data_IF_704407529745
#
_entry.id   IF_704407529745
#
_cell.length_a   1.000
_cell.length_b   1.000
_cell.length_c   1.000
_cell.angle_alpha   90.00
_cell.angle_beta   90.00
_cell.angle_gamma   90.00
#
_symmetry.space_group_name_H-M   'P 1'
#
loop_
_entity.id
_entity.type
_entity.pdbx_description
1 polymer ?
#
# COMPACT_ATOMS: atom_id res chain seq x y z
N UNK A 1 15.07 9.52 -10.92
CA UNK A 1 14.51 9.74 -9.93
C UNK A 1 14.72 9.40 -8.36
N UNK A 2 13.91 9.77 -7.44
CA UNK A 2 14.48 10.08 -6.68
C UNK A 2 13.81 8.65 -5.67
N UNK A 3 14.41 8.21 -4.40
CA UNK A 3 13.98 7.07 -3.80
C UNK A 3 12.60 7.24 -3.49
N UNK A 4 12.34 8.37 -2.86
CA UNK A 4 11.13 8.78 -2.45
C UNK A 4 9.98 8.67 -3.14
N UNK A 5 10.15 9.12 -4.93
CA UNK A 5 9.10 9.02 -5.82
C UNK A 5 8.95 7.79 -6.05
N UNK A 6 10.04 6.53 -6.08
CA UNK A 6 9.91 5.67 -6.42
C UNK A 6 8.73 4.37 -5.45
N UNK A 7 9.16 5.02 -4.00
CA UNK A 7 8.46 4.18 -3.06
C UNK A 7 7.14 5.01 -3.09
N UNK A 8 6.90 6.18 -3.50
CA UNK A 8 5.23 6.28 -3.64
C UNK A 8 4.65 5.84 -4.97
N UNK A 9 5.03 5.72 -5.84
CA UNK A 9 4.67 5.40 -7.16
C UNK A 9 4.30 3.32 -6.96
N UNK A 10 5.61 2.77 -6.31
CA UNK A 10 5.45 1.77 -6.12
C UNK A 10 4.48 1.44 -5.53
N UNK A 11 4.39 1.86 -3.64
CA UNK A 11 3.24 1.48 -3.02
C UNK A 11 1.98 2.43 -3.39
N UNK A 12 1.48 3.10 -4.26
CA UNK A 12 0.38 2.99 -5.36
C UNK A 12 -0.50 2.24 -6.20
N UNK A 13 0.67 1.59 -6.68
CA UNK A 13 0.65 0.41 -7.61
C UNK A 13 0.63 -0.68 -7.05
N UNK A 14 0.93 -1.34 -5.46
CA UNK A 14 0.35 -1.90 -4.77
C UNK A 14 -0.99 -1.82 -4.36
N UNK A 15 -1.41 -0.34 -3.66
CA UNK A 15 -2.81 -0.37 -3.54
C UNK A 15 -3.37 -0.18 -4.59
N UNK A 16 -3.32 -0.19 -5.94
CA UNK A 16 -4.44 -0.49 -7.10
C UNK A 16 -4.13 -2.12 -7.67
N UNK A 17 -3.54 -2.83 -7.35
CA UNK A 17 -3.23 -3.70 -7.39
C UNK A 17 -4.40 -4.82 -6.30
N UNK A 18 -4.20 -4.28 -5.10
CA UNK A 18 -4.86 -4.86 -4.15
C UNK A 18 -6.08 -4.77 -4.30
N UNK A 19 -6.99 -3.34 -4.89
CA UNK A 19 -8.25 -3.54 -5.29
C UNK A 19 -8.37 -4.02 -6.41
N UNK A 20 -8.10 -4.08 -7.64
CA UNK A 20 -8.18 -5.12 -8.22
C UNK A 20 -8.06 -6.27 -7.93
N UNK A 21 -7.50 -6.76 -7.36
CA UNK A 21 -7.97 -7.83 -6.68
C UNK A 21 -8.79 -8.37 -5.50
N UNK A 22 -9.24 -7.38 -4.83
CA UNK A 22 -10.11 -7.51 -4.22
C UNK A 22 -11.65 -7.29 -5.06
N UNK A 23 -11.47 -6.13 -6.04
CA UNK A 23 -12.85 -6.39 -7.36
C UNK A 23 -13.02 -7.81 -7.68
N UNK A 24 -12.05 -8.50 -8.03
CA UNK A 24 -11.63 -9.77 -8.90
C UNK A 24 -12.13 -10.78 -7.80
N UNK A 25 -11.89 -10.98 -6.78
CA UNK A 25 -12.43 -11.39 -5.57
C UNK A 25 -14.31 -12.02 -5.64
N UNK A 26 -14.88 -10.51 -5.32
CA UNK A 26 -15.99 -10.10 -4.92
C UNK A 26 -16.47 -10.04 -6.37
N UNK A 27 -15.90 -10.24 -7.50
CA UNK A 27 -16.79 -11.09 -8.67
C UNK A 27 -16.82 -12.14 -9.05
N UNK A 28 -15.67 -12.82 -8.55
CA UNK A 28 -15.85 -14.33 -8.56
C UNK A 28 -16.94 -15.04 -7.35
N UNK A 29 -17.27 -14.19 -6.20
CA UNK A 29 -18.31 -14.39 -5.40
C UNK A 29 -19.57 -14.15 -5.92
N UNK A 30 -20.09 -13.24 -7.17
CA UNK A 30 -21.02 -13.09 -7.49
C UNK A 30 -21.64 -11.88 -6.75
N UNK A 31 -21.17 -10.87 -5.92
CA UNK A 31 -21.18 -9.81 -5.70
C UNK A 31 -21.26 -9.07 -6.24
N UNK A 32 -20.90 -8.88 -7.22
CA UNK A 32 -20.30 -7.68 -8.51
C UNK A 32 -20.10 -8.10 -9.63
N UNK A 33 -20.79 -7.79 -10.74
CA UNK A 33 -20.63 -7.65 -12.25
C UNK A 33 -19.90 -6.87 -12.98
N UNK A 34 -18.29 -6.62 -12.78
CA UNK A 34 -17.62 -5.40 -13.51
C UNK A 34 -16.83 -5.83 -14.54
N UNK A 35 -16.33 -6.65 -14.54
CA UNK A 35 -15.94 -6.89 -15.87
C UNK A 35 -16.61 -8.25 -16.66
N UNK A 36 -16.28 -8.14 -17.77
CA UNK A 36 -17.08 -9.30 -18.58
C UNK A 36 -15.90 -10.50 -19.07
N UNK A 37 -15.21 -10.94 -17.52
CA UNK A 37 -14.13 -11.95 -17.92
C UNK A 37 -14.84 -13.56 -17.16
N UNK A 38 -13.90 -13.97 -18.24
CA UNK A 38 -14.82 -15.46 -17.56
C UNK A 38 -14.26 -16.16 -15.90
N UNK A 39 -14.79 -16.17 -15.29
CA UNK A 39 -14.54 -16.54 -13.77
C UNK A 39 -13.39 -18.05 -13.66
N UNK A 40 -13.01 -18.29 -14.46
CA UNK A 40 -11.53 -19.33 -14.43
C UNK A 40 -10.41 -18.10 -14.87
N UNK A 41 -10.11 -17.39 -15.73
CA UNK A 41 -9.13 -16.07 -15.87
C UNK A 41 -9.03 -15.44 -14.97
N UNK A 42 -10.39 -15.05 -14.20
CA UNK A 42 -10.21 -13.94 -12.75
C UNK A 42 -9.51 -14.89 -11.79
N UNK A 43 -9.85 -16.18 -11.76
CA UNK A 43 -9.14 -16.59 -10.38
C UNK A 43 -7.80 -17.13 -10.62
N UNK A 44 -7.26 -17.14 -12.18
CA UNK A 44 -5.85 -17.28 -11.98
C UNK A 44 -4.71 -16.04 -12.34
N UNK A 45 -5.60 -14.66 -13.12
CA UNK A 45 -5.24 -13.49 -12.52
C UNK A 45 -5.46 -12.95 -11.14
N UNK A 46 -6.52 -13.74 -10.27
CA UNK A 46 -6.43 -13.23 -9.11
C UNK A 46 -4.67 -14.13 -7.82
N UNK A 47 -4.29 -15.27 -8.87
CA UNK A 47 -3.33 -16.02 -8.24
C UNK A 47 -2.29 -15.35 -8.31
N UNK A 48 -2.10 -14.84 -9.63
CA UNK A 48 -0.73 -14.34 -10.16
C UNK A 48 -0.34 -12.76 -9.73
N UNK A 49 -1.54 -11.91 -9.91
CA UNK A 49 -1.32 -10.83 -9.39
C UNK A 49 -1.56 -10.76 -7.20
N UNK A 50 -1.74 -11.93 -6.82
CA UNK A 50 -1.30 -11.75 -5.45
C UNK A 50 -0.24 -12.26 -5.16
N UNK A 51 0.82 -13.05 -5.74
CA UNK A 51 2.16 -13.24 -5.97
C UNK A 51 2.94 -12.10 -6.43
N UNK A 52 2.27 -10.94 -6.84
CA UNK A 52 3.11 -9.78 -7.56
C UNK A 52 2.84 -9.04 -6.60
N UNK A 53 1.74 -8.85 -6.38
CA UNK A 53 1.62 -8.30 -4.67
C UNK A 53 2.48 -8.38 -4.01
N UNK A 54 2.43 -9.48 -3.29
CA UNK A 54 3.78 -9.89 -2.17
C UNK A 54 4.65 -9.47 -2.95
N UNK A 55 5.80 -10.02 -3.97
CA UNK A 55 7.05 -9.54 -3.98
C UNK A 55 7.20 -8.05 -4.41
N UNK A 56 6.50 -7.34 -4.74
CA UNK A 56 6.31 -5.71 -4.76
C UNK A 56 5.84 -5.25 -3.31
N UNK A 57 5.65 -5.53 -2.80
CA UNK A 57 5.03 -5.38 -1.44
C UNK A 57 6.54 -5.75 -0.26
N UNK A 58 7.09 -6.70 -0.51
CA UNK A 58 8.42 -7.60 -0.37
C UNK A 58 9.31 -6.13 -0.61
N UNK A 59 9.82 -6.03 -1.85
CA UNK A 59 10.59 -5.20 -2.22
C UNK A 59 10.49 -4.00 -1.56
N UNK A 60 9.53 -3.11 -1.90
CA UNK A 60 9.02 -1.80 -0.87
C UNK A 60 9.51 -2.04 0.48
N UNK A 61 8.88 -3.01 0.88
CA UNK A 61 9.44 -3.01 2.71
C UNK A 61 10.70 -3.09 2.87
N UNK A 62 11.96 -3.99 2.19
CA UNK A 62 13.36 -3.89 1.66
C UNK A 62 14.02 -2.38 1.78
N UNK A 63 13.21 -1.76 0.74
CA UNK A 63 13.43 -0.04 0.63
C UNK A 63 13.41 0.80 1.14
N UNK A 64 12.32 0.34 2.04
CA UNK A 64 12.08 1.17 3.52
C UNK A 64 12.87 1.23 4.49
N UNK A 65 13.22 0.00 5.28
CA UNK A 65 14.22 -0.66 5.89
C UNK A 65 15.90 -0.18 5.50
N UNK A 66 16.19 -0.47 4.25
CA UNK A 66 17.40 0.16 3.99
C UNK A 66 17.89 1.23 3.67
N UNK A 67 16.61 2.34 3.10
CA UNK A 67 17.09 3.64 3.48
C UNK A 67 16.72 4.44 4.66
N UNK A 68 16.73 3.81 5.98
CA UNK A 68 16.47 4.58 6.95
C UNK A 68 17.78 4.41 8.20
N UNK A 69 18.04 5.97 7.84
CA UNK A 69 19.04 5.82 9.17
C UNK A 69 18.53 6.15 10.16
N UNK A 70 18.96 5.64 11.59
CA UNK A 70 18.98 5.57 12.69
C UNK A 70 18.63 6.69 13.34
N UNK A 71 17.65 7.54 13.66
CA UNK A 71 17.21 8.59 13.94
C UNK A 71 16.04 8.75 14.43
N UNK A 72 15.45 9.97 15.24
CA UNK A 72 14.37 9.81 16.15
C UNK A 72 13.22 9.71 15.61
N UNK A 73 12.89 8.27 15.50
CA UNK A 73 11.23 8.38 14.62
C UNK A 73 10.35 9.03 15.07
N UNK A 74 9.79 9.71 14.06
CA UNK A 74 8.09 10.48 14.16
C UNK A 74 7.09 9.11 14.49
N UNK A 75 6.11 9.67 15.23
CA UNK A 75 5.02 8.20 15.91
C UNK A 75 4.73 7.69 14.56
N UNK A 76 4.51 8.85 12.91
CA UNK A 76 4.21 8.48 11.63
C UNK A 76 4.95 7.29 10.99
N UNK A 77 6.45 7.39 11.03
CA UNK A 77 7.40 6.56 10.39
C UNK A 77 7.09 5.57 11.46
N UNK A 78 7.11 5.09 12.43
CA UNK A 78 6.81 4.26 13.28
C UNK A 78 5.26 3.31 13.07
N UNK A 79 3.85 3.80 12.82
CA UNK A 79 2.95 3.42 12.50
C UNK A 79 2.78 3.37 10.93
N UNK A 80 4.10 3.52 10.27
CA UNK A 80 4.32 3.08 8.83
C UNK A 80 4.90 1.64 8.79
N UNK A 81 6.08 2.18 9.51
CA UNK A 81 6.63 0.22 9.04
C UNK A 81 6.11 -0.51 10.40
N UNK A 82 5.11 -0.22 11.44
CA UNK A 82 4.38 -1.43 12.24
C UNK A 82 3.29 -1.82 10.70
N UNK A 83 2.54 -1.43 10.32
CA UNK A 83 1.27 -1.75 9.26
C UNK A 83 1.99 -2.06 7.79
N UNK A 84 3.42 -2.09 7.55
CA UNK A 84 4.09 -2.29 6.27
C UNK A 84 4.33 -3.51 6.95
N UNK A 85 5.12 -4.19 7.97
CA UNK A 85 5.57 -5.21 8.30
C UNK A 85 4.21 -6.24 8.60
N UNK A 86 3.17 -5.97 9.48
CA UNK A 86 2.17 -6.89 9.26
C UNK A 86 1.34 -6.87 8.08
N UNK A 87 0.94 -5.99 6.88
CA UNK A 87 1.11 -5.92 5.82
C UNK A 87 1.41 -7.18 5.35
N UNK A 88 2.84 -7.51 4.71
CA UNK A 88 3.58 -8.69 4.42
C UNK A 88 3.60 -9.66 5.30
N UNK A 89 3.24 -10.03 6.23
CA UNK A 89 3.21 -10.86 7.63
C UNK A 89 1.73 -11.54 7.04
N UNK A 90 0.89 -11.13 7.26
CA UNK A 90 -0.14 -11.58 6.45
C UNK A 90 -0.71 -11.64 5.58
N UNK A 91 -0.04 -11.26 4.17
CA UNK A 91 0.39 -11.88 2.74
C UNK A 91 0.94 -12.93 2.91
N UNK A 92 2.16 -13.08 3.67
CA UNK A 92 3.07 -14.59 3.24
C UNK A 92 2.06 -15.70 4.15
N UNK A 93 1.49 -15.18 5.72
CA UNK A 93 0.97 -15.97 6.22
C UNK A 93 -0.61 -16.20 5.20
N UNK A 94 -0.92 -15.52 4.21
CA UNK A 94 -1.79 -16.04 3.70
C UNK A 94 -1.99 -17.13 2.43
N UNK A 95 -0.67 -17.20 1.70
CA UNK A 95 0.06 -17.63 0.98
C UNK A 95 0.41 -19.14 1.38
N UNK A 96 1.21 -19.39 3.04
CA UNK A 96 1.42 -20.46 3.61
C UNK A 96 0.36 -21.41 3.88
N UNK A 97 -0.77 -20.78 4.28
CA UNK A 97 -2.26 -21.25 4.45
C UNK A 97 -2.54 -21.85 2.97
N UNK A 98 -2.32 -21.23 2.03
CA UNK A 98 -3.08 -21.96 0.94
C UNK A 98 -2.40 -23.18 0.57
N UNK A 99 -1.32 -22.76 0.38
CA UNK A 99 0.12 -23.93 -0.03
C UNK A 99 -0.01 -25.02 1.10
N UNK A 100 -0.01 -25.15 2.48
CA UNK A 100 0.12 -26.32 2.99
C UNK A 100 -1.29 -26.63 4.04
N UNK A 101 -2.03 -25.82 4.31
CA UNK A 101 -3.71 -25.84 5.06
C UNK A 101 -4.63 -25.81 4.16
N UNK A 102 -5.19 -26.32 4.09
CA UNK A 102 -6.12 -26.63 2.80
C UNK A 102 -7.45 -26.10 3.78
N UNK A 103 -7.32 -27.24 4.75
CA UNK A 103 -8.45 -26.71 5.64
C UNK A 103 -8.91 -25.81 6.24
N UNK A 104 -7.70 -24.37 6.14
CA UNK A 104 -8.28 -22.96 7.21
C UNK A 104 -8.30 -21.99 5.66
N UNK A 105 -8.83 -23.04 4.45
CA UNK A 105 -8.91 -21.44 2.99
C UNK A 105 -10.15 -20.67 3.47
N UNK A 106 -11.24 -21.18 4.16
CA UNK A 106 -11.88 -20.27 5.22
C UNK A 106 -11.83 -19.22 5.09
N UNK A 107 -9.85 -19.03 5.76
CA UNK A 107 -10.06 -17.56 6.71
C UNK A 107 -9.02 -17.04 5.19
N UNK A 108 -8.74 -17.21 4.95
CA UNK A 108 -7.78 -16.92 3.41
C UNK A 108 -8.60 -15.41 3.29
N UNK A 109 -9.59 -15.21 3.06
CA UNK A 109 -10.66 -14.46 2.52
C UNK A 109 -10.63 -12.88 3.85
N UNK A 110 -10.61 -13.67 5.02
CA UNK A 110 -10.84 -12.82 6.49
C UNK A 110 -8.72 -12.08 5.93
N UNK A 111 -8.04 -12.95 5.65
CA UNK A 111 -6.50 -12.64 5.70
C UNK A 111 -6.26 -11.06 4.40
N UNK A 112 -6.97 -11.73 3.54
CA UNK A 112 -6.67 -10.79 2.40
C UNK A 112 -7.31 -9.89 2.62
N UNK A 113 -8.66 -9.21 3.56
CA UNK A 113 -9.16 -8.32 3.81
C UNK A 113 -8.75 -7.33 4.46
N UNK A 114 -7.53 -8.28 5.90
CA UNK A 114 -6.95 -7.26 6.55
C UNK A 114 -5.73 -6.94 5.97
N UNK A 115 -5.18 -7.59 4.90
CA UNK A 115 -4.19 -7.32 3.88
C UNK A 115 -4.45 -6.19 3.48
N UNK A 116 -5.49 -6.06 2.85
CA UNK A 116 -6.05 -4.79 1.66
C UNK A 116 -6.42 -3.63 2.63
N UNK A 117 -6.45 -3.33 4.14
CA UNK A 117 -6.74 -2.67 5.42
C UNK A 117 -5.37 -1.61 5.42
N UNK A 118 -4.63 -2.97 5.69
CA UNK A 118 -2.85 -2.25 5.97
C UNK A 118 -2.46 -1.51 5.21
N UNK A 119 -2.80 -2.40 3.42
CA UNK A 119 -2.10 -1.51 2.58
C UNK A 119 -2.80 0.04 1.84
N UNK A 120 -3.74 -0.19 2.60
CA UNK A 120 -4.51 1.32 2.42
C UNK A 120 -4.02 2.46 3.79
N UNK A 121 -3.83 1.51 4.85
CA UNK A 121 -3.11 2.41 6.10
C UNK A 121 -1.65 3.04 5.67
N UNK A 122 -0.38 1.99 5.50
CA UNK A 122 0.33 2.15 4.71
C UNK A 122 0.19 3.10 3.84
N UNK A 123 -0.37 3.30 2.50
CA UNK A 123 -0.51 4.25 1.60
C UNK A 123 -0.56 5.24 2.07
N UNK A 124 -2.05 5.33 3.12
CA UNK A 124 -2.57 6.92 3.86
C UNK A 124 -1.09 7.79 4.56
N UNK A 125 -0.73 6.75 5.54
CA UNK A 125 0.68 7.53 6.38
C UNK A 125 2.32 7.69 5.13
N UNK A 126 2.47 7.06 4.28
CA UNK A 126 3.54 6.86 3.33
C UNK A 126 2.71 8.33 2.04
N UNK A 127 2.55 7.71 1.28
CA UNK A 127 2.38 8.11 -0.04
C UNK A 127 1.50 9.13 -0.10
N UNK A 128 0.46 9.52 0.28
CA UNK A 128 -0.88 10.03 0.54
C UNK A 128 -0.17 11.46 1.30
N UNK A 129 0.47 11.29 2.52
CA UNK A 129 1.39 12.64 3.00
C UNK A 129 2.69 12.76 2.01
N UNK A 130 2.83 12.25 1.44
CA UNK A 130 4.01 12.82 0.64
C UNK A 130 3.27 13.56 -1.09
N UNK A 131 2.27 12.96 -1.29
CA UNK A 131 1.47 13.85 -1.96
C UNK A 131 1.00 15.23 -1.69
N UNK A 132 0.56 15.38 -0.66
CA UNK A 132 0.12 16.08 -0.02
C UNK A 132 1.18 17.19 0.63
N UNK A 133 2.68 16.77 0.52
CA UNK A 133 3.88 17.96 1.02
C UNK A 133 3.93 18.49 -0.26
N UNK A 134 3.89 17.44 -1.88
CA UNK A 134 4.51 17.89 -2.65
C UNK A 134 3.63 18.90 -3.37
N UNK A 135 2.15 18.95 -3.06
CA UNK A 135 1.35 19.59 -3.30
C UNK A 135 1.66 20.72 -3.09
N UNK A 136 1.12 20.97 -1.39
CA UNK A 136 1.23 21.95 -0.81
C UNK A 136 2.81 23.09 -1.13
N UNK A 137 4.12 22.21 -1.35
CA UNK A 137 5.10 23.00 -1.70
C UNK A 137 5.18 23.70 -2.68
N UNK A 138 4.65 23.21 -3.86
CA UNK A 138 3.96 23.40 -5.23
C UNK A 138 3.25 25.22 -4.88
N UNK A 139 2.20 24.93 -3.92
CA UNK A 139 1.24 26.03 -4.00
C UNK A 139 1.84 26.97 -3.28
N UNK A 140 2.56 26.78 -2.24
CA UNK A 140 3.43 27.73 -1.68
C UNK A 140 4.86 28.32 -2.43
N UNK A 141 5.20 27.26 -3.57
CA UNK A 141 6.23 28.10 -4.15
C UNK A 141 5.86 29.02 -5.79
N UNK A 142 4.48 28.93 -5.97
CA UNK A 142 3.71 29.89 -6.94
C UNK A 142 2.89 31.00 -5.99
N UNK A 143 2.47 30.69 -4.93
CA UNK A 143 1.88 31.79 -3.83
C UNK A 143 3.40 32.63 -3.32
N UNK A 144 4.45 32.36 -3.25
CA UNK A 144 5.85 32.85 -2.90
C UNK A 144 6.10 34.26 -4.06
N UNK A 145 5.61 33.75 -5.15
CA UNK A 145 5.85 34.72 -6.41
C UNK A 145 4.65 35.99 -6.54
N UNK A 146 3.75 35.86 -5.89
CA UNK A 146 2.32 36.27 -5.95
C UNK A 146 1.73 37.28 -4.66
N UNK A 147 2.62 37.24 -3.54
CA UNK A 147 1.93 38.71 -2.56
C UNK A 147 3.09 37.75 -1.20
N UNK A 148 3.67 38.65 -0.89
CA UNK A 148 3.53 39.47 0.52
C UNK A 148 2.38 39.17 1.35
N UNK A 149 3.00 38.02 2.82
CA UNK A 149 3.08 38.39 4.19
C UNK A 149 3.10 37.36 4.73
N UNK A 150 4.47 37.03 6.07
CA UNK A 150 4.17 36.26 7.04
C UNK A 150 3.30 35.00 7.72
N UNK A 151 4.43 34.14 8.17
CA UNK A 151 4.08 33.18 9.52
C UNK A 151 2.98 31.80 8.98
N UNK A 152 3.22 31.08 9.37
CA UNK A 152 3.33 30.33 10.73
C UNK A 152 4.19 28.78 11.09
N UNK A 153 5.15 28.82 11.87
CA UNK A 153 5.73 28.35 12.30
C UNK A 153 6.14 26.85 12.14
N UNK A 154 7.37 26.57 11.33
CA UNK A 154 8.00 25.07 11.53
C UNK A 154 7.87 24.52 12.99
N UNK A 155 6.79 24.17 13.29
CA UNK A 155 6.97 23.26 14.66
C UNK A 155 7.85 21.93 14.42
N UNK A 156 8.82 21.67 14.64
CA UNK A 156 9.18 20.73 14.57
C UNK A 156 9.08 19.83 16.03
N UNK A 157 8.59 18.94 15.95
CA UNK A 157 8.67 17.74 16.87
C UNK A 157 8.27 16.16 16.03
#
# INVERSE_FOLDING_TARGET
>A
MSLEMLKSVVTTLVLALAVVQALGMAQVRGHVRLLPLEKKRLRLLHRRGGIIALVLTLAVAVTCVSGESYGPYSLRAQAHAVMGGLTALLLLLKVAITHRFRRYLRFTLALGGAAGLLILGTFVAGALWYFGQVTCTMEFSCGRMAGTRSCISQERT
#
